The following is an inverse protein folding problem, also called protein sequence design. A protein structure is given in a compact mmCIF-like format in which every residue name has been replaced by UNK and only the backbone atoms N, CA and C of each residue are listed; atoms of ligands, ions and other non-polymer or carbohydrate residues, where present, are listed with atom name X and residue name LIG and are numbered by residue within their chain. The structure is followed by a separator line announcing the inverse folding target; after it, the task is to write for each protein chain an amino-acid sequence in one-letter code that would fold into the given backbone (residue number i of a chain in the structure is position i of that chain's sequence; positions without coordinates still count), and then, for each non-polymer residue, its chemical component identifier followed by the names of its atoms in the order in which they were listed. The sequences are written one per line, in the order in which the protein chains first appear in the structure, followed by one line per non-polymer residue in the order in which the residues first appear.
data_IF_927849647205
#
_entry.id   IF_927849647205
#
_cell.length_a   1.000
_cell.length_b   1.000
_cell.length_c   1.000
_cell.angle_alpha   90.00
_cell.angle_beta   90.00
_cell.angle_gamma   90.00
#
_symmetry.space_group_name_H-M   'P 1'
#
loop_
_entity.id
_entity.type
_entity.pdbx_description
1 polymer ?
#
# COMPACT_ATOMS: atom_id res chain seq x y z
N UNK A 1 -18.57 -38.49 -11.52
CA UNK A 1 -17.07 -37.08 -10.62
C UNK A 1 -16.69 -37.17 -11.58
N UNK A 2 -16.37 -36.12 -11.44
CA UNK A 2 -15.47 -34.95 -12.78
C UNK A 2 -13.83 -34.46 -12.07
N UNK A 3 -12.71 -34.41 -12.57
CA UNK A 3 -11.18 -33.96 -12.04
C UNK A 3 -11.01 -33.02 -12.73
N UNK A 4 -10.59 -31.79 -12.18
CA UNK A 4 -9.72 -31.02 -13.03
C UNK A 4 -8.50 -31.05 -13.28
N UNK A 5 -8.70 -31.26 -15.07
CA UNK A 5 -7.49 -31.79 -15.91
C UNK A 5 -6.21 -30.47 -15.08
N UNK A 6 -5.87 -29.22 -15.06
CA UNK A 6 -4.64 -28.71 -14.24
C UNK A 6 -4.62 -29.15 -12.93
N UNK A 7 -5.45 -29.52 -12.27
CA UNK A 7 -4.95 -29.20 -10.51
C UNK A 7 -5.53 -30.70 -9.99
N UNK A 8 -6.32 -31.41 -10.68
CA UNK A 8 -6.54 -33.04 -10.27
C UNK A 8 -7.37 -32.96 -8.79
N UNK A 9 -8.05 -31.58 -8.72
CA UNK A 9 -9.49 -31.37 -8.02
C UNK A 9 -10.36 -31.76 -8.08
N UNK A 10 -11.32 -32.70 -7.61
CA UNK A 10 -12.84 -32.87 -7.67
C UNK A 10 -13.58 -31.58 -7.89
N UNK A 11 -14.30 -31.45 -8.95
CA UNK A 11 -15.16 -30.74 -9.80
C UNK A 11 -16.65 -30.71 -9.05
N UNK A 12 -17.46 -30.11 -8.43
CA UNK A 12 -18.68 -30.39 -7.78
C UNK A 12 -19.80 -30.52 -8.80
N UNK A 13 -21.14 -31.30 -9.06
CA UNK A 13 -22.00 -31.00 -10.13
C UNK A 13 -22.30 -29.85 -10.53
N UNK A 14 -22.76 -29.53 -11.41
CA UNK A 14 -23.44 -27.81 -12.19
C UNK A 14 -21.80 -26.65 -11.84
N UNK A 15 -20.84 -27.13 -11.59
CA UNK A 15 -19.77 -25.94 -11.13
C UNK A 15 -19.57 -25.77 -12.71
N UNK A 16 -19.08 -24.36 -13.35
CA UNK A 16 -18.62 -23.93 -14.46
C UNK A 16 -17.21 -23.52 -14.15
N UNK A 17 -16.63 -23.51 -12.86
CA UNK A 17 -14.97 -23.39 -12.98
C UNK A 17 -14.36 -24.28 -11.78
N UNK A 18 -13.29 -24.49 -11.95
CA UNK A 18 -12.58 -25.21 -10.83
C UNK A 18 -12.27 -24.53 -9.47
N UNK A 19 -12.60 -25.22 -8.39
CA UNK A 19 -12.45 -24.13 -7.35
C UNK A 19 -11.22 -24.17 -6.53
N UNK A 20 -10.31 -24.77 -6.77
CA UNK A 20 -8.78 -25.24 -6.56
C UNK A 20 -8.21 -24.11 -7.25
N UNK A 21 -7.99 -24.32 -8.42
CA UNK A 21 -7.37 -23.36 -9.47
C UNK A 21 -8.42 -22.46 -10.77
N UNK A 22 -9.38 -22.30 -10.51
CA UNK A 22 -10.17 -21.04 -11.16
C UNK A 22 -10.27 -21.74 -12.85
N UNK A 23 -9.58 -22.95 -13.08
CA UNK A 23 -9.66 -23.38 -14.75
C UNK A 23 -11.19 -23.41 -15.46
N UNK A 24 -11.33 -23.42 -16.17
CA UNK A 24 -13.32 -23.56 -16.65
C UNK A 24 -13.12 -24.79 -16.79
N UNK A 25 -14.84 -25.88 -16.76
CA UNK A 25 -15.06 -26.82 -17.00
C UNK A 25 -16.16 -27.36 -18.11
N UNK A 26 -16.22 -26.07 -18.77
CA UNK A 26 -16.32 -26.76 -20.42
C UNK A 26 -16.08 -25.35 -20.95
N UNK A 27 -16.44 -25.78 -22.26
CA UNK A 27 -16.04 -24.89 -23.52
C UNK A 27 -17.00 -23.62 -23.67
N UNK A 28 -18.02 -23.95 -22.73
CA UNK A 28 -19.26 -22.35 -22.64
C UNK A 28 -18.60 -21.64 -21.68
N UNK A 29 -18.10 -21.97 -20.16
CA UNK A 29 -17.64 -21.52 -19.53
C UNK A 29 -15.74 -21.09 -19.88
N UNK A 30 -15.25 -21.50 -20.84
CA UNK A 30 -14.53 -21.00 -21.02
C UNK A 30 -14.88 -19.93 -21.75
N UNK A 31 -15.61 -19.63 -22.79
CA UNK A 31 -15.83 -18.64 -23.82
C UNK A 31 -16.79 -17.28 -22.78
N UNK A 32 -17.35 -17.47 -21.49
CA UNK A 32 -18.08 -16.95 -20.72
C UNK A 32 -16.50 -16.36 -20.37
N UNK A 33 -15.41 -17.17 -19.92
CA UNK A 33 -14.33 -16.87 -19.04
C UNK A 33 -13.48 -15.69 -20.00
N UNK A 34 -13.18 -15.98 -20.80
CA UNK A 34 -13.02 -14.94 -22.14
C UNK A 34 -13.80 -14.02 -22.21
N UNK A 35 -15.48 -14.04 -22.09
CA UNK A 35 -15.82 -12.27 -22.30
C UNK A 35 -15.92 -11.58 -20.93
N UNK A 36 -15.39 -12.37 -19.68
CA UNK A 36 -15.45 -11.29 -18.53
C UNK A 36 -13.90 -10.73 -18.40
N UNK A 37 -13.19 -11.97 -19.05
CA UNK A 37 -11.92 -11.72 -19.19
C UNK A 37 -11.43 -9.93 -20.61
N UNK A 38 -12.75 -10.17 -20.98
CA UNK A 38 -12.92 -8.93 -22.40
C UNK A 38 -13.40 -7.65 -21.62
N UNK A 39 -13.98 -7.91 -20.98
CA UNK A 39 -14.91 -6.82 -20.35
C UNK A 39 -13.96 -6.09 -19.15
N UNK A 40 -12.68 -6.41 -18.87
CA UNK A 40 -11.52 -5.95 -18.14
C UNK A 40 -10.65 -4.79 -18.80
N UNK A 41 -10.51 -5.41 -20.01
CA UNK A 41 -9.69 -5.08 -20.95
C UNK A 41 -10.60 -3.94 -22.41
N UNK A 42 -12.09 -3.92 -21.99
CA UNK A 42 -12.37 -3.11 -22.91
C UNK A 42 -13.45 -2.11 -21.87
N UNK A 43 -12.80 -1.58 -20.97
CA UNK A 43 -13.42 0.48 -21.27
C UNK A 43 -13.29 0.71 -22.46
N UNK A 44 -14.40 1.38 -22.88
CA UNK A 44 -13.90 1.99 -24.17
C UNK A 44 -12.39 3.03 -23.74
N UNK A 45 -11.51 2.64 -24.68
CA UNK A 45 -10.25 3.56 -24.33
C UNK A 45 -11.56 5.22 -24.87
N UNK A 46 -11.78 5.69 -23.74
CA UNK A 46 -12.19 7.52 -23.77
C UNK A 46 -10.64 7.29 -23.44
N UNK A 47 -10.46 7.99 -24.63
CA UNK A 47 -9.15 8.97 -25.21
C UNK A 47 -8.25 9.84 -23.92
N UNK A 48 -8.13 8.95 -22.69
CA UNK A 48 -7.33 9.93 -21.70
C UNK A 48 -5.94 10.56 -22.47
N UNK A 49 -6.65 11.91 -22.76
CA UNK A 49 -5.79 12.80 -23.39
C UNK A 49 -4.45 12.59 -23.84
N UNK A 50 -3.48 12.06 -24.16
CA UNK A 50 -2.01 11.81 -24.57
C UNK A 50 -1.86 12.52 -24.24
N UNK A 51 -0.84 12.79 -23.01
CA UNK A 51 0.22 13.72 -22.27
C UNK A 51 0.44 14.20 -24.04
N UNK A 52 0.67 15.64 -24.72
CA UNK A 52 0.77 15.77 -25.62
C UNK A 52 2.61 15.93 -25.55
N UNK A 53 3.43 14.94 -26.49
CA UNK A 53 4.38 14.78 -26.48
C UNK A 53 5.62 15.31 -26.11
N UNK A 54 5.76 15.45 -24.82
CA UNK A 54 6.49 16.20 -23.95
C UNK A 54 6.03 15.60 -21.81
N UNK A 55 5.34 15.19 -21.51
CA UNK A 55 5.62 14.63 -20.33
C UNK A 55 6.88 13.61 -20.01
N UNK A 56 8.16 14.34 -20.19
CA UNK A 56 8.89 13.34 -19.67
C UNK A 56 8.68 12.15 -19.03
N UNK A 57 9.29 11.00 -18.86
CA UNK A 57 9.21 9.71 -18.30
C UNK A 57 9.95 10.13 -16.52
N UNK A 58 10.56 10.79 -16.76
CA UNK A 58 11.81 11.20 -15.40
C UNK A 58 11.00 12.11 -14.62
N UNK A 59 9.60 12.87 -15.32
CA UNK A 59 9.16 14.17 -14.88
C UNK A 59 7.91 12.87 -13.95
N UNK A 60 7.15 12.28 -14.41
CA UNK A 60 6.44 11.51 -13.88
C UNK A 60 6.65 10.86 -12.66
N UNK A 61 8.12 9.82 -12.44
CA UNK A 61 8.99 9.48 -11.83
C UNK A 61 9.31 10.58 -10.46
N UNK A 62 9.62 11.95 -10.82
CA UNK A 62 10.00 12.25 -10.43
C UNK A 62 8.97 13.27 -8.92
N UNK A 63 7.72 12.74 -9.84
CA UNK A 63 6.44 13.55 -9.16
C UNK A 63 6.22 12.22 -7.78
N UNK A 64 6.10 10.86 -8.64
CA UNK A 64 6.16 9.81 -7.29
C UNK A 64 7.22 10.31 -6.28
N UNK A 65 8.68 10.29 -6.43
CA UNK A 65 9.43 10.41 -5.54
C UNK A 65 9.13 11.09 -4.74
N UNK A 66 9.11 12.29 -5.59
CA UNK A 66 8.42 13.32 -4.18
C UNK A 66 7.32 13.26 -3.88
N UNK A 67 5.91 13.17 -3.78
CA UNK A 67 4.76 12.18 -3.59
C UNK A 67 5.94 11.28 -2.30
N UNK A 68 6.41 10.11 -2.21
CA UNK A 68 6.99 8.94 -1.63
C UNK A 68 7.43 9.85 -0.48
N UNK A 69 8.37 10.36 -0.88
CA UNK A 69 9.53 11.24 -0.02
C UNK A 69 8.43 12.07 1.21
N UNK A 70 7.47 12.76 0.86
CA UNK A 70 6.54 13.57 1.59
C UNK A 70 5.75 12.46 2.52
N UNK A 71 5.40 11.30 1.60
CA UNK A 71 5.09 10.44 2.69
C UNK A 71 5.28 10.08 4.09
N UNK A 72 7.03 9.82 3.59
CA UNK A 72 8.40 9.18 4.91
C UNK A 72 8.44 10.41 5.54
N UNK A 73 8.24 11.88 5.31
CA UNK A 73 8.42 13.09 5.77
C UNK A 73 7.55 13.77 7.06
N UNK A 74 6.18 12.94 6.94
CA UNK A 74 4.75 12.80 7.25
C UNK A 74 4.95 11.80 8.47
N UNK A 75 5.41 10.49 7.70
CA UNK A 75 5.50 10.01 9.67
C UNK A 75 7.25 9.97 10.31
N UNK A 76 7.84 10.95 9.85
CA UNK A 76 9.04 11.51 10.22
C UNK A 76 8.10 11.94 11.59
N UNK A 77 7.85 13.16 11.01
CA UNK A 77 7.07 14.55 12.01
C UNK A 77 6.05 13.44 13.02
N UNK A 78 5.04 12.45 12.03
CA UNK A 78 4.61 11.76 13.64
C UNK A 78 4.81 11.18 14.72
N UNK A 79 6.15 10.40 14.21
CA UNK A 79 6.98 9.90 14.78
C UNK A 79 7.59 10.45 16.14
N UNK A 80 7.99 11.43 15.74
CA UNK A 80 8.48 12.29 16.98
C UNK A 80 7.99 13.37 17.57
N UNK A 81 6.87 13.34 17.38
CA UNK A 81 5.38 13.63 18.17
C UNK A 81 5.19 12.69 19.21
N UNK A 82 4.94 11.23 18.78
CA UNK A 82 5.21 10.01 19.38
C UNK A 82 6.00 9.80 20.55
N UNK A 83 7.48 10.35 19.89
CA UNK A 83 8.32 9.57 21.01
C UNK A 83 8.00 10.92 22.23
N UNK A 84 8.10 11.78 22.00
CA UNK A 84 7.96 13.28 22.50
C UNK A 84 6.41 13.07 23.97
N UNK A 85 5.06 12.51 23.55
CA UNK A 85 4.28 12.09 24.10
C UNK A 85 4.79 10.50 25.12
N UNK A 86 4.97 9.93 24.18
CA UNK A 86 5.29 9.03 25.28
C UNK A 86 6.21 8.69 26.35
N UNK A 87 7.20 10.03 26.18
CA UNK A 87 8.44 9.79 26.94
C UNK A 87 7.47 11.16 27.97
N UNK A 88 6.69 12.31 27.79
CA UNK A 88 6.17 12.67 28.97
C UNK A 88 5.20 11.53 29.58
N UNK A 89 4.53 10.69 29.10
CA UNK A 89 3.50 9.80 29.85
C UNK A 89 4.08 9.00 30.39
N UNK A 90 5.72 8.63 29.78
CA UNK A 90 6.12 7.59 31.21
C UNK A 90 6.41 8.75 32.22
N UNK A 91 7.34 9.95 32.48
CA UNK A 91 7.71 10.44 33.53
C UNK A 91 6.47 10.89 34.05
N UNK A 92 5.34 11.08 33.48
CA UNK A 92 3.83 11.37 34.54
C UNK A 92 3.80 10.07 35.39
N UNK A 93 4.20 8.61 34.59
CA UNK A 93 4.02 7.15 35.02
C UNK A 93 4.54 7.33 36.57
N UNK A 94 6.04 8.09 36.28
CA UNK A 94 6.84 7.46 37.77
C UNK A 94 6.61 8.65 38.55
N UNK A 95 6.23 10.07 38.13
CA UNK A 95 5.83 10.91 39.06
C UNK A 95 4.18 10.24 40.13
N UNK A 96 3.32 9.58 39.44
CA UNK A 96 2.42 9.57 40.32
C UNK A 96 2.23 8.14 41.00
N UNK A 97 3.06 7.57 40.61
CA UNK A 97 3.43 6.28 41.22
C UNK A 97 4.32 6.56 42.59
N UNK A 98 5.19 7.44 42.32
CA UNK A 98 5.66 8.22 43.70
C UNK A 98 5.05 8.85 44.63
N UNK A 99 4.00 9.78 44.15
CA UNK A 99 3.02 10.20 45.25
C UNK A 99 1.94 9.03 45.82
N UNK A 100 1.94 8.07 45.78
CA UNK A 100 1.00 6.41 46.16
C UNK A 100 -0.31 6.79 44.91
N UNK A 101 -0.21 7.42 43.78
CA UNK A 101 -1.09 7.37 43.46
C UNK A 101 -1.13 6.28 41.94
N UNK A 102 -1.99 5.77 40.99
CA UNK A 102 -1.97 4.90 40.31
C UNK A 102 -1.45 5.33 38.95
N UNK A 103 0.15 5.17 38.42
CA UNK A 103 0.46 5.84 37.63
C UNK A 103 0.84 4.20 36.04
N UNK A 104 -0.37 3.11 36.91
CA UNK A 104 0.92 2.24 35.43
C UNK A 104 0.12 2.33 34.42
N UNK A 105 -0.98 3.07 33.90
CA UNK A 105 -1.88 3.14 33.00
C UNK A 105 -1.01 4.46 31.80
N UNK A 106 -0.20 5.60 32.51
CA UNK A 106 0.50 6.89 31.85
C UNK A 106 2.01 5.31 31.17
N UNK A 107 2.62 4.70 32.51
CA UNK A 107 3.72 4.22 31.88
C UNK A 107 3.50 3.05 30.67
N UNK A 108 2.45 2.06 30.61
CA UNK A 108 1.75 1.86 29.83
C UNK A 108 1.76 2.42 28.41
N UNK A 109 0.78 3.30 28.29
CA UNK A 109 0.39 4.10 27.28
C UNK A 109 1.77 4.62 26.44
N UNK A 110 2.40 5.13 27.64
CA UNK A 110 3.76 5.64 27.28
C UNK A 110 4.42 4.66 26.44
N UNK A 111 5.19 3.51 27.18
CA UNK A 111 5.81 2.48 26.17
C UNK A 111 4.43 2.38 24.85
N UNK A 112 3.95 1.98 24.70
CA UNK A 112 3.09 1.66 23.91
C UNK A 112 3.26 2.95 22.41
N UNK A 113 2.90 3.84 22.89
CA UNK A 113 2.85 5.21 21.58
C UNK A 113 4.39 5.61 21.40
N UNK A 114 5.57 4.82 22.52
CA UNK A 114 6.59 4.97 21.78
C UNK A 114 7.13 4.06 20.75
N UNK A 115 6.43 2.78 20.67
CA UNK A 115 6.28 1.34 19.68
C UNK A 115 5.50 1.78 18.39
N UNK A 116 4.56 2.52 18.49
CA UNK A 116 3.84 2.96 17.42
C UNK A 116 4.99 4.10 16.73
N UNK A 117 5.69 5.01 17.49
CA UNK A 117 6.63 6.04 17.22
C UNK A 117 7.71 5.06 16.05
N UNK A 118 8.27 3.84 16.35
CA UNK A 118 9.24 2.88 15.91
C UNK A 118 8.49 2.61 14.72
N UNK A 119 6.94 2.08 14.70
CA UNK A 119 6.98 1.09 13.62
C UNK A 119 6.66 2.36 12.13
N UNK A 120 6.19 3.88 12.99
CA UNK A 120 6.14 4.86 11.98
C UNK A 120 7.91 5.67 11.47
N UNK A 121 8.54 5.42 12.33
CA UNK A 121 9.66 5.88 11.20
C UNK A 121 10.13 4.12 10.51
N UNK A 122 10.11 2.99 10.68
CA UNK A 122 10.01 2.18 9.40
C UNK A 122 9.61 2.77 8.40
N UNK A 123 7.95 2.64 9.01
CA UNK A 123 7.70 3.12 7.46
C UNK A 123 8.19 4.25 6.68
N UNK A 124 8.52 4.96 7.37
CA UNK A 124 9.03 6.24 6.53
C UNK A 124 10.65 5.97 6.10
N UNK A 125 10.90 5.13 6.74
CA UNK A 125 12.79 4.46 6.11
C UNK A 125 12.30 3.89 5.12
N UNK A 126 11.33 2.81 5.06
CA UNK A 126 10.82 2.57 3.47
C UNK A 126 10.86 3.12 2.74
N UNK A 127 9.71 4.36 3.10
CA UNK A 127 9.28 5.40 1.85
C UNK A 127 10.65 5.86 1.10
N UNK A 128 11.50 6.36 2.34
CA UNK A 128 12.75 7.05 1.90
C UNK A 128 13.79 6.23 0.92
N UNK A 129 13.65 5.11 1.27
CA UNK A 129 14.36 4.03 0.17
C UNK A 129 13.84 3.74 -0.70
N UNK A 130 12.16 3.55 -1.14
CA UNK A 130 11.68 3.51 -2.28
C UNK A 130 11.32 4.94 -3.51
N UNK A 131 11.90 6.30 -2.60
CA UNK A 131 11.47 7.22 -3.28
C UNK A 131 12.95 7.85 -4.46
N UNK A 132 13.71 7.17 -3.62
CA UNK A 132 15.04 6.88 -4.60
C UNK A 132 14.96 5.95 -5.53
N UNK A 133 14.79 4.45 -5.37
CA UNK A 133 14.88 3.43 -5.76
C UNK A 133 13.77 3.52 -7.29
N UNK A 134 12.93 3.94 -7.24
CA UNK A 134 11.93 4.72 -8.20
C UNK A 134 12.57 5.74 -9.61
N UNK A 135 13.60 6.26 -9.26
CA UNK A 135 14.19 6.80 -9.94
C UNK A 135 15.36 6.08 -10.82
N UNK A 136 15.76 5.01 -10.11
CA UNK A 136 16.85 4.13 -10.59
C UNK A 136 16.74 2.76 -11.43
N UNK A 137 15.53 2.36 -10.58
CA UNK A 137 15.18 1.12 -10.90
C UNK A 137 13.74 0.85 -10.82
N UNK A 138 12.93 1.94 -11.83
CA UNK A 138 11.22 2.00 -11.96
C UNK A 138 10.85 0.49 -12.95
N UNK A 139 10.60 -0.44 -11.70
CA UNK A 139 10.16 -1.56 -11.93
C UNK A 139 9.18 -1.78 -10.79
N UNK A 140 7.69 -2.68 -11.50
CA UNK A 140 7.02 -3.04 -10.37
C UNK A 140 6.35 -1.96 -9.55
N UNK A 141 6.12 -0.78 -9.92
CA UNK A 141 5.95 0.46 -9.14
C UNK A 141 4.11 0.08 -9.14
N UNK A 142 3.41 0.05 -9.94
CA UNK A 142 1.57 -0.41 -9.73
C UNK A 142 1.37 -1.48 -8.57
N UNK A 143 2.56 -2.32 -9.03
CA UNK A 143 2.40 -3.68 -7.90
C UNK A 143 2.38 -3.48 -6.67
N UNK A 144 3.15 -2.57 -6.54
CA UNK A 144 3.75 -2.24 -4.99
C UNK A 144 2.60 -1.40 -4.47
N UNK A 145 1.82 -0.55 -5.15
CA UNK A 145 0.40 -0.18 -4.83
C UNK A 145 -0.39 -0.38 -4.60
N UNK A 146 -1.30 -1.99 -5.61
CA UNK A 146 -2.21 -2.51 -5.51
C UNK A 146 -2.92 -3.04 -4.09
N UNK A 147 -2.14 -3.35 -3.25
CA UNK A 147 -2.49 -4.23 -2.02
C UNK A 147 -2.91 -3.06 -0.99
N UNK A 148 -4.13 -2.78 -0.38
CA UNK A 148 -4.43 -2.07 0.68
C UNK A 148 -4.01 -2.92 1.91
N UNK A 149 -3.71 -3.72 2.18
CA UNK A 149 -3.37 -4.29 3.62
C UNK A 149 -2.61 -3.51 4.27
N UNK A 150 -1.55 -3.17 3.46
CA UNK A 150 -0.49 -2.33 4.69
C UNK A 150 -0.98 -1.19 4.75
N UNK A 151 -1.70 -0.23 3.69
CA UNK A 151 -2.47 1.03 4.26
C UNK A 151 -3.24 0.69 5.54
N UNK A 152 -4.45 -0.15 5.53
CA UNK A 152 -5.29 -0.74 6.57
C UNK A 152 -4.80 -0.58 7.43
N UNK A 153 -3.83 -2.01 7.76
CA UNK A 153 -2.86 -2.22 9.15
C UNK A 153 -1.85 -0.61 9.75
N UNK A 154 -1.75 0.10 8.68
CA UNK A 154 -0.99 0.89 9.65
C UNK A 154 -2.29 1.83 10.04
N UNK A 155 -3.43 2.22 9.30
CA UNK A 155 -4.38 3.20 9.76
C UNK A 155 -5.39 2.52 11.54
N UNK A 156 -5.38 1.00 11.08
CA UNK A 156 -5.63 0.48 12.23
C UNK A 156 -4.51 1.36 13.43
N UNK A 157 -3.62 0.87 13.71
CA UNK A 157 -2.61 0.96 14.81
C UNK A 157 -2.58 2.19 14.68
N UNK A 158 -2.80 3.17 14.22
CA UNK A 158 -2.76 4.55 14.30
C UNK A 158 -3.60 5.06 15.04
N UNK A 159 -5.15 4.45 14.62
CA UNK A 159 -6.10 4.99 15.37
C UNK A 159 -6.22 4.45 16.56
N UNK A 160 -5.95 3.37 16.79
CA UNK A 160 -6.04 2.99 17.98
C UNK A 160 -4.90 3.03 19.20
N UNK A 161 -3.83 3.77 18.49
CA UNK A 161 -2.84 3.95 19.59
C UNK A 161 -2.35 5.34 19.31
N UNK A 162 -2.21 5.90 18.18
CA UNK A 162 -2.00 7.18 17.57
C UNK A 162 -2.97 8.73 17.43
N UNK A 163 -3.99 7.86 18.13
CA UNK A 163 -5.31 9.20 17.98
C UNK A 163 -5.21 9.95 16.28
N UNK A 164 -5.68 11.14 16.77
CA UNK A 164 -6.37 11.58 15.27
C UNK A 164 -5.17 12.49 14.49
N UNK A 165 -3.54 12.13 14.84
CA UNK A 165 -2.61 12.45 14.33
C UNK A 165 -2.37 11.47 13.41
N UNK A 166 -1.60 9.97 13.96
CA UNK A 166 -2.33 9.24 13.01
C UNK A 166 -2.70 8.96 11.90
N UNK A 167 -4.04 9.14 12.20
CA UNK A 167 -5.59 9.23 10.96
C UNK A 167 -4.68 10.11 9.87
N UNK A 168 -4.01 11.25 9.67
CA UNK A 168 -3.95 12.30 8.82
C UNK A 168 -2.31 11.89 8.16
N UNK A 169 -1.69 10.82 8.73
CA UNK A 169 -0.76 10.27 7.98
C UNK A 169 -0.99 9.15 7.35
N UNK A 170 -1.96 8.77 7.83
CA UNK A 170 -2.69 7.32 7.05
C UNK A 170 -3.64 7.72 5.24
N UNK A 171 -4.25 9.06 5.46
CA UNK A 171 -4.93 9.35 4.61
C UNK A 171 -4.27 9.85 3.76
N UNK A 172 -2.91 10.52 3.83
CA UNK A 172 -1.75 11.03 2.60
C UNK A 172 -1.20 9.41 2.13
N UNK A 173 -1.28 8.84 2.74
CA UNK A 173 -0.79 7.08 2.06
C UNK A 173 -1.80 7.01 0.88
N UNK A 174 -3.10 6.72 1.27
CA UNK A 174 -4.31 6.28 0.28
C UNK A 174 -4.01 7.53 -1.00
N UNK A 175 -4.02 8.54 -0.73
CA UNK A 175 -3.55 9.90 -1.92
C UNK A 175 -2.69 9.70 -2.55
N UNK A 176 -1.12 8.90 -1.99
CA UNK A 176 -0.48 8.54 -2.42
C UNK A 176 -0.46 7.29 -3.48
N UNK A 177 -1.75 6.45 -3.27
CA UNK A 177 -1.95 4.96 -3.86
C UNK A 177 -2.79 5.58 -4.69
N UNK A 178 -3.63 6.29 -4.62
CA UNK A 178 -4.38 6.86 -5.53
C UNK A 178 -3.86 7.78 -6.69
N UNK A 179 -2.82 8.80 -6.86
CA UNK A 179 -2.20 9.08 -7.37
C UNK A 179 -1.31 7.91 -8.81
N UNK A 180 -0.67 6.86 -7.67
CA UNK A 180 0.08 5.45 -8.31
C UNK A 180 -1.08 4.51 -9.54
N UNK A 181 -2.17 4.77 -9.04
CA UNK A 181 -3.50 3.75 -9.72
C UNK A 181 -4.05 4.62 -10.88
N UNK A 182 -4.51 5.81 -10.60
CA UNK A 182 -4.80 6.89 -11.92
C UNK A 182 -4.05 6.77 -12.83
N UNK A 183 -2.78 6.51 -13.07
CA UNK A 183 -1.71 6.84 -13.48
C UNK A 183 -0.89 5.52 -13.90
N UNK A 184 -1.47 4.31 -13.73
CA UNK A 184 -1.01 2.87 -13.75
C UNK A 184 -0.80 2.41 -15.51
N UNK A 185 -1.55 3.18 -16.60
CA UNK A 185 -0.88 2.93 -17.47
C UNK A 185 0.17 3.35 -18.06
N UNK A 186 0.70 5.15 -17.41
CA UNK A 186 1.68 5.63 -17.71
C UNK A 186 2.71 4.96 -17.08
N UNK A 187 2.68 4.16 -15.30
CA UNK A 187 3.79 3.51 -14.96
C UNK A 187 3.98 2.54 -15.42
N UNK A 188 3.18 1.73 -16.39
CA UNK A 188 3.32 0.04 -16.99
C UNK A 188 4.21 0.59 -18.15
N UNK A 189 3.82 1.50 -19.40
CA UNK A 189 4.58 2.00 -20.12
C UNK A 189 6.14 2.08 -19.54
N UNK A 190 6.62 3.12 -18.66
CA UNK A 190 7.71 3.54 -17.99
C UNK A 190 8.51 2.04 -17.74
N UNK A 191 7.62 1.12 -17.02
CA UNK A 191 8.45 0.10 -16.17
C UNK A 191 8.73 -0.91 -17.49
N UNK A 192 7.87 -0.92 -18.75
CA UNK A 192 7.75 -1.58 -19.69
C UNK A 192 9.37 -1.20 -20.36
N UNK A 193 9.42 -0.31 -20.77
CA UNK A 193 11.01 0.28 -21.37
C UNK A 193 11.88 0.29 -20.87
N UNK A 194 12.11 0.63 -19.41
CA UNK A 194 12.96 0.30 -18.55
C UNK A 194 13.96 -1.19 -18.43
N UNK A 195 12.93 -2.30 -18.44
CA UNK A 195 12.54 -3.85 -18.74
C UNK A 195 13.67 -3.72 -20.08
N UNK A 196 13.11 -3.40 -21.49
CA UNK A 196 13.33 -3.50 -22.75
C UNK A 196 14.69 -3.39 -22.63
N UNK A 197 15.20 -1.78 -22.08
CA UNK A 197 16.60 -1.87 -21.95
C UNK A 197 17.54 -2.14 -21.01
N UNK A 198 17.07 -3.10 -20.10
CA UNK A 198 17.94 -3.76 -18.91
C UNK A 198 18.11 -4.98 -19.69
N UNK A 199 17.72 -5.93 -20.80
CA UNK A 199 17.41 -6.96 -20.97
C UNK A 199 18.61 -6.98 -21.84
#
# INVERSE_FOLDING_TARGET
MAFCSKCGREIANGSQFCSGCGQPVSEQAAQQAIYQSQQVYQQPMQSVPYPQQGSNPMFLLQQLSSKVKTNAIIWIVIACIQFFIGMVNIVIGFVLNADYEDGTSNLITGFFVIIVGVLNIVNATRSLKYSKEVLTKPVGIVQSFQPVGNLIGTLIYNLLLGGIIGVAGSIYAFILRSFVLSNTAQFQLIEAEYMKKSA
#
